data_IF_196804789410
#
_entry.id   IF_196804789410
#
_cell.length_a   1.000
_cell.length_b   1.000
_cell.length_c   1.000
_cell.angle_alpha   90.00
_cell.angle_beta   90.00
_cell.angle_gamma   90.00
#
_symmetry.space_group_name_H-M   'P 1'
#
loop_
_entity.id
_entity.type
_entity.pdbx_description
1 polymer ?
#
# COMPACT_ATOMS: atom_id res chain seq x y z
N UNK A 1 12.10 22.97 -1.03
CA UNK A 1 13.55 22.95 -1.04
C UNK A 1 13.64 21.66 -0.89
N UNK A 2 15.07 21.03 -1.68
CA UNK A 2 15.46 19.40 -1.66
C UNK A 2 16.81 19.63 -0.36
N UNK A 3 16.63 18.90 0.18
CA UNK A 3 17.38 18.55 1.77
C UNK A 3 18.75 18.30 1.19
N UNK A 4 19.51 18.70 1.10
CA UNK A 4 21.28 17.88 0.69
C UNK A 4 21.91 18.37 -0.46
N UNK A 5 22.83 17.92 -0.67
CA UNK A 5 23.84 18.77 -2.04
C UNK A 5 23.11 17.86 -3.06
N UNK A 6 23.03 18.46 -4.08
CA UNK A 6 22.41 18.41 -5.75
C UNK A 6 23.48 17.51 -6.15
N UNK A 7 23.28 16.55 -7.23
CA UNK A 7 23.89 16.61 -7.96
C UNK A 7 24.84 17.39 -8.75
N UNK A 8 26.60 16.97 -9.00
CA UNK A 8 27.32 17.89 -10.12
C UNK A 8 26.39 17.39 -11.86
N UNK A 9 26.47 18.91 -12.37
CA UNK A 9 26.09 18.78 -13.64
C UNK A 9 27.00 17.86 -15.11
N UNK A 10 26.48 16.74 -15.56
CA UNK A 10 26.97 15.75 -16.24
C UNK A 10 26.87 15.11 -16.00
N UNK A 11 26.36 14.40 -14.67
CA UNK A 11 26.24 13.11 -13.71
C UNK A 11 25.47 12.15 -15.03
N UNK A 12 25.49 10.47 -14.24
CA UNK A 12 24.57 9.60 -15.36
C UNK A 12 23.98 9.44 -14.06
N UNK A 13 22.20 9.39 -14.16
CA UNK A 13 21.38 8.31 -13.55
C UNK A 13 21.74 6.91 -14.03
N UNK A 14 22.56 5.97 -12.99
CA UNK A 14 22.97 4.78 -13.10
C UNK A 14 21.38 3.77 -12.43
N UNK A 15 20.73 4.32 -11.58
CA UNK A 15 19.50 3.40 -11.52
C UNK A 15 18.21 4.67 -10.75
N UNK A 16 16.69 4.01 -11.30
CA UNK A 16 15.70 4.71 -10.33
C UNK A 16 14.70 3.70 -10.20
N UNK A 17 15.07 3.61 -8.76
CA UNK A 17 14.30 2.38 -7.99
C UNK A 17 12.88 2.86 -7.53
N UNK A 18 12.33 2.17 -7.19
CA UNK A 18 11.04 2.22 -5.88
C UNK A 18 10.87 1.10 -4.81
N UNK A 19 10.67 1.61 -3.57
CA UNK A 19 10.81 1.05 -2.59
C UNK A 19 9.33 0.98 -1.76
N UNK A 20 8.28 0.43 -2.11
CA UNK A 20 7.13 0.86 -1.13
C UNK A 20 6.46 2.19 -1.69
N UNK A 21 6.68 3.03 -0.97
CA UNK A 21 6.29 4.34 -1.37
C UNK A 21 7.31 5.38 -1.04
N UNK A 22 8.78 4.68 -1.53
CA UNK A 22 9.63 5.64 -1.78
C UNK A 22 10.43 5.33 -3.05
N UNK A 23 10.63 6.23 -3.84
CA UNK A 23 11.51 6.83 -4.92
C UNK A 23 12.94 7.34 -4.71
N UNK A 24 13.94 6.47 -5.28
CA UNK A 24 14.84 6.82 -5.30
C UNK A 24 15.63 6.85 -6.75
N UNK A 25 16.41 7.81 -7.05
CA UNK A 25 17.11 8.11 -8.42
C UNK A 25 18.70 8.57 -7.53
N UNK A 26 19.50 6.98 -8.45
CA UNK A 26 20.79 7.20 -8.28
C UNK A 26 21.80 7.53 -9.09
N UNK A 27 22.76 8.25 -8.77
CA UNK A 27 24.11 8.87 -9.78
C UNK A 27 25.05 8.20 -9.68
N UNK A 28 25.92 7.88 -10.53
CA UNK A 28 26.80 7.53 -10.79
C UNK A 28 27.89 7.93 -9.81
N UNK A 29 28.13 8.46 -8.85
CA UNK A 29 29.06 8.70 -8.05
C UNK A 29 28.54 8.65 -6.35
N UNK A 30 27.11 7.89 -6.04
CA UNK A 30 26.89 7.45 -5.05
C UNK A 30 25.46 8.54 -4.67
N UNK A 31 25.22 9.62 -5.19
CA UNK A 31 24.70 10.19 -4.67
C UNK A 31 23.12 10.24 -5.18
N UNK A 32 22.04 10.11 -4.09
CA UNK A 32 20.81 9.15 -4.05
C UNK A 32 19.75 10.95 -3.49
N UNK A 33 18.90 11.31 -4.90
CA UNK A 33 17.70 11.45 -4.34
C UNK A 33 16.38 10.57 -3.99
N UNK A 34 15.84 10.91 -3.26
CA UNK A 34 14.95 9.81 -2.36
C UNK A 34 13.59 11.10 -1.86
N UNK A 35 12.99 10.53 -2.98
CA UNK A 35 11.67 11.24 -1.95
C UNK A 35 10.29 9.96 -1.80
N UNK A 36 9.15 10.79 -1.04
CA UNK A 36 8.44 10.06 -0.58
C UNK A 36 7.16 10.79 -0.86
N UNK A 37 6.08 10.44 -1.71
CA UNK A 37 5.29 11.10 -2.22
C UNK A 37 4.18 11.32 -1.13
N UNK A 38 3.92 10.26 -0.10
CA UNK A 38 2.72 10.50 0.47
C UNK A 38 1.04 10.37 0.07
N UNK A 39 0.04 11.46 0.01
CA UNK A 39 -1.31 11.73 -0.49
C UNK A 39 -0.91 12.55 -1.92
N UNK A 40 -0.09 13.41 -1.55
CA UNK A 40 -0.09 14.78 -2.95
C UNK A 40 0.88 15.08 -3.59
N UNK A 41 2.00 14.31 -3.21
CA UNK A 41 3.22 14.55 -4.09
C UNK A 41 2.94 13.45 -5.44
N UNK A 42 3.84 14.04 -6.40
CA UNK A 42 3.86 13.61 -7.93
C UNK A 42 5.09 13.53 -8.55
N UNK A 43 5.72 12.44 -9.10
CA UNK A 43 6.37 13.03 -9.78
C UNK A 43 5.46 13.13 -11.42
N UNK A 44 5.93 13.91 -12.51
CA UNK A 44 5.69 14.20 -13.86
C UNK A 44 7.15 14.11 -14.76
N UNK A 45 6.96 13.59 -15.94
CA UNK A 45 7.76 14.09 -17.11
C UNK A 45 7.26 14.91 -18.05
N UNK A 46 8.79 15.27 -18.28
CA UNK A 46 7.76 16.73 -19.71
C UNK A 46 8.89 16.87 -20.63
N UNK A 47 8.89 17.20 -21.86
CA UNK A 47 9.85 17.47 -22.70
C UNK A 47 10.40 18.81 -22.51
N UNK A 48 11.82 18.96 -22.61
CA UNK A 48 12.22 20.57 -22.73
C UNK A 48 11.26 21.58 -23.51
N UNK A 49 11.02 22.58 -22.69
CA UNK A 49 9.88 23.32 -23.02
C UNK A 49 8.47 23.85 -23.22
N UNK A 50 8.35 22.13 -22.82
CA UNK A 50 6.57 21.57 -22.22
C UNK A 50 6.15 22.12 -21.26
N UNK A 51 4.91 23.03 -21.55
CA UNK A 51 4.22 23.80 -19.95
C UNK A 51 3.82 22.67 -18.87
N UNK A 52 4.38 22.98 -17.82
CA UNK A 52 3.91 21.92 -16.32
C UNK A 52 2.59 22.35 -16.45
N UNK A 53 1.98 21.07 -15.99
CA UNK A 53 0.22 20.80 -15.91
C UNK A 53 0.17 21.30 -14.22
N UNK A 54 1.41 21.48 -13.39
CA UNK A 54 0.64 21.83 -11.83
C UNK A 54 1.43 23.08 -11.75
N UNK A 55 0.82 24.15 -10.81
CA UNK A 55 1.51 25.56 -10.81
C UNK A 55 3.06 25.48 -10.37
N UNK A 56 4.07 26.10 -10.84
CA UNK A 56 5.49 26.19 -9.88
C UNK A 56 6.05 26.05 -9.04
N UNK A 57 5.05 27.17 -8.03
CA UNK A 57 5.23 27.10 -6.68
C UNK A 57 4.90 25.68 -5.98
N UNK A 58 4.02 24.76 -6.72
CA UNK A 58 4.45 23.41 -5.82
C UNK A 58 5.47 22.63 -6.70
N UNK A 59 6.24 22.61 -7.20
CA UNK A 59 7.57 22.12 -7.49
C UNK A 59 8.64 22.12 -6.40
N UNK A 60 9.27 21.02 -6.33
CA UNK A 60 10.06 20.72 -4.94
C UNK A 60 11.01 20.59 -5.53
N UNK A 61 10.99 19.53 -6.71
CA UNK A 61 12.81 18.99 -7.00
C UNK A 61 12.58 19.13 -9.01
N UNK A 62 13.36 19.16 -9.44
CA UNK A 62 13.49 18.71 -10.99
C UNK A 62 15.24 17.92 -11.23
N UNK A 63 14.76 17.49 -12.25
CA UNK A 63 15.82 16.48 -12.70
C UNK A 63 15.85 16.93 -14.06
N UNK A 64 16.59 17.24 -14.64
CA UNK A 64 17.28 17.30 -16.36
C UNK A 64 17.89 16.34 -16.74
N UNK A 65 17.42 16.12 -18.23
CA UNK A 65 18.10 14.88 -18.71
C UNK A 65 18.15 15.74 -20.19
N UNK A 66 19.56 15.13 -21.29
CA UNK A 66 19.03 15.20 -22.32
C UNK A 66 17.79 15.49 -22.80
N UNK A 67 16.58 14.55 -23.03
CA UNK A 67 15.21 15.00 -23.86
C UNK A 67 14.14 14.97 -22.47
N UNK A 68 14.01 14.82 -21.32
CA UNK A 68 13.58 15.19 -20.32
C UNK A 68 13.84 16.13 -19.18
N UNK A 69 13.01 16.39 -18.68
CA UNK A 69 12.84 16.96 -17.28
C UNK A 69 11.50 15.95 -16.64
N UNK A 70 12.01 15.47 -15.36
CA UNK A 70 11.50 14.93 -14.41
C UNK A 70 11.02 15.67 -13.08
N UNK A 71 9.63 16.00 -12.58
CA UNK A 71 9.32 17.43 -12.05
C UNK A 71 8.89 16.80 -11.02
N UNK A 72 9.10 16.95 -9.47
CA UNK A 72 8.84 16.76 -8.39
C UNK A 72 7.99 17.41 -7.75
N UNK A 73 6.20 17.53 -7.41
CA UNK A 73 5.15 18.06 -7.36
C UNK A 73 4.93 17.84 -5.71
N UNK A 74 4.69 18.73 -4.67
CA UNK A 74 3.85 18.31 -3.32
C UNK A 74 4.62 16.85 -2.37
N UNK A 75 5.68 16.88 -2.89
CA UNK A 75 6.59 15.60 -2.14
C UNK A 75 6.53 16.27 -0.82
N UNK A 76 5.89 15.67 0.56
CA UNK A 76 6.46 16.54 1.79
C UNK A 76 8.01 15.94 2.12
N UNK A 77 8.60 14.99 1.49
CA UNK A 77 9.76 14.52 2.06
C UNK A 77 10.92 14.02 0.71
N UNK A 78 11.60 15.66 0.25
CA UNK A 78 12.58 15.29 -0.92
C UNK A 78 13.96 15.44 -0.46
N UNK A 79 14.91 14.96 -0.68
CA UNK A 79 16.24 14.88 0.02
C UNK A 79 17.20 14.51 -0.77
N UNK A 80 18.43 14.53 -0.57
CA UNK A 80 19.53 13.77 -0.78
C UNK A 80 20.27 13.21 0.22
N UNK A 81 21.18 12.05 -0.35
CA UNK A 81 21.98 11.96 0.43
C UNK A 81 22.84 10.82 0.03
N UNK A 82 24.26 10.23 0.47
CA UNK A 82 25.45 9.41 -0.12
C UNK A 82 25.05 8.54 0.20
N UNK A 83 25.36 6.95 -0.55
CA UNK A 83 24.71 5.49 -0.43
C UNK A 83 25.14 5.18 0.54
N UNK A 84 26.02 4.89 1.15
CA UNK A 84 26.86 4.90 2.23
C UNK A 84 25.80 5.07 3.96
N UNK A 85 25.34 6.19 3.46
CA UNK A 85 24.29 6.64 4.72
C UNK A 85 23.23 5.94 4.14
N UNK A 86 22.68 5.39 3.27
CA UNK A 86 21.34 4.46 3.03
C UNK A 86 20.96 4.05 4.39
N UNK A 87 21.73 3.34 4.66
CA UNK A 87 20.75 2.25 6.02
C UNK A 87 20.56 3.44 7.26
N UNK A 88 21.47 4.20 7.22
CA UNK A 88 21.05 5.51 8.59
C UNK A 88 20.40 6.17 8.66
N UNK A 89 19.69 5.94 6.98
CA UNK A 89 18.26 6.91 7.20
C UNK A 89 17.17 6.64 7.54
N UNK A 90 16.64 7.47 8.34
CA UNK A 90 15.22 7.34 9.11
C UNK A 90 14.16 6.77 8.26
N UNK A 91 14.33 7.33 7.09
CA UNK A 91 12.87 6.50 6.17
C UNK A 91 13.84 5.20 5.67
N UNK A 92 14.64 4.63 5.60
CA UNK A 92 15.10 3.23 5.33
C UNK A 92 15.40 2.30 6.35
N UNK A 93 14.60 2.60 8.16
CA UNK A 93 14.89 1.61 9.06
C UNK A 93 14.13 -0.33 8.32
N UNK A 94 14.48 -0.73 8.80
CA UNK A 94 14.24 -2.47 9.00
C UNK A 94 12.72 -2.71 8.33
N UNK A 95 12.72 -2.05 7.18
CA UNK A 95 11.53 -2.23 6.25
C UNK A 95 11.31 -3.57 6.19
N UNK A 96 9.88 -4.12 6.14
CA UNK A 96 9.14 -5.25 5.59
C UNK A 96 9.46 -5.61 4.45
N UNK A 97 9.33 -6.65 4.08
CA UNK A 97 9.13 -7.22 2.30
C UNK A 97 8.25 -6.01 1.40
N UNK A 98 8.16 -6.15 0.45
CA UNK A 98 7.86 -5.06 -0.36
C UNK A 98 6.71 -5.60 -1.10
N UNK A 99 5.65 -6.04 -0.52
CA UNK A 99 4.62 -6.76 -1.45
C UNK A 99 4.44 -6.45 -2.25
N UNK A 100 4.56 -5.40 -3.08
CA UNK A 100 3.94 -4.98 -4.48
C UNK A 100 5.11 -5.80 -5.49
N UNK A 101 6.57 -6.23 -4.94
CA UNK A 101 6.78 -7.14 -6.04
C UNK A 101 6.98 -8.37 -5.94
N UNK A 102 7.14 -9.19 -7.17
CA UNK A 102 7.36 -10.42 -7.75
C UNK A 102 7.67 -11.01 -6.57
N UNK A 103 9.07 -11.03 -6.20
CA UNK A 103 10.18 -12.00 -5.35
C UNK A 103 10.11 -11.41 -3.89
N UNK A 104 8.58 -10.23 -3.40
CA UNK A 104 8.83 -10.57 -1.97
C UNK A 104 8.58 -11.73 -1.50
N UNK A 105 9.55 -11.33 0.27
CA UNK A 105 9.04 -12.75 0.97
C UNK A 105 8.14 -12.70 1.49
N UNK A 106 6.99 -13.09 1.35
CA UNK A 106 5.30 -13.00 1.69
C UNK A 106 5.66 -14.05 3.34
N UNK A 107 6.20 -15.11 3.24
CA UNK A 107 6.14 -15.73 4.43
C UNK A 107 6.54 -14.98 5.89
N UNK A 108 7.81 -14.09 5.40
CA UNK A 108 8.55 -12.89 6.71
C UNK A 108 7.56 -12.13 6.61
N UNK A 109 6.84 -11.30 6.02
CA UNK A 109 5.41 -10.75 6.22
C UNK A 109 4.50 -11.32 6.75
N UNK A 110 4.12 -12.55 6.69
CA UNK A 110 3.05 -13.54 7.51
C UNK A 110 3.66 -13.22 9.12
N UNK A 111 4.67 -14.07 9.19
CA UNK A 111 5.71 -14.44 10.28
C UNK A 111 5.40 -12.56 11.05
N UNK A 112 6.20 -12.18 10.82
CA UNK A 112 6.03 -10.24 11.51
C UNK A 112 4.67 -9.79 11.69
N UNK A 113 3.62 -10.25 10.77
CA UNK A 113 2.54 -9.99 11.27
C UNK A 113 1.29 -10.96 12.83
N UNK A 114 2.06 -12.17 12.11
CA UNK A 114 1.93 -13.04 13.47
C UNK A 114 1.96 -12.66 14.75
N UNK A 115 3.51 -12.39 14.60
CA UNK A 115 4.42 -12.09 15.98
C UNK A 115 4.23 -10.56 16.37
N UNK A 116 3.58 -9.84 15.66
CA UNK A 116 3.56 -8.48 15.76
C UNK A 116 3.53 -7.96 17.06
N UNK A 117 4.82 -6.79 17.27
CA UNK A 117 5.03 -6.35 19.01
C UNK A 117 4.10 -6.08 19.86
N UNK A 118 3.07 -5.49 19.22
CA UNK A 118 1.73 -5.14 20.19
C UNK A 118 0.51 -6.00 19.11
N UNK A 119 0.13 -7.40 20.05
CA UNK A 119 -0.92 -8.16 20.20
C UNK A 119 -2.70 -7.63 20.48
N UNK A 120 -2.26 -6.71 21.16
CA UNK A 120 -3.51 -5.53 21.54
C UNK A 120 -4.13 -4.96 20.37
N UNK A 121 -2.66 -4.55 19.36
CA UNK A 121 -3.24 -3.42 18.55
C UNK A 121 -4.16 -4.07 17.80
N UNK A 122 -4.87 -3.15 16.92
CA UNK A 122 -6.02 -3.65 15.66
C UNK A 122 -5.39 -4.35 14.47
N UNK A 123 -6.20 -5.12 14.21
CA UNK A 123 -5.52 -5.58 12.53
C UNK A 123 -4.75 -4.64 11.57
N UNK A 124 -5.86 -3.70 11.69
CA UNK A 124 -5.66 -2.36 10.75
C UNK A 124 -4.66 -1.32 11.10
N UNK A 125 -4.32 -1.81 12.08
CA UNK A 125 -2.82 -0.43 12.40
C UNK A 125 -1.63 -1.61 12.20
N UNK A 126 -1.94 -2.58 12.28
CA UNK A 126 -0.73 -3.30 12.08
C UNK A 126 -0.21 -3.47 10.72
N UNK A 127 -1.75 -3.69 9.89
CA UNK A 127 -1.19 -3.75 8.36
C UNK A 127 -1.02 -2.12 7.80
N UNK A 128 -0.36 -1.35 8.80
CA UNK A 128 0.15 -0.06 8.03
C UNK A 128 1.53 0.62 8.32
N UNK A 129 1.82 -0.69 9.38
CA UNK A 129 3.24 -0.99 9.67
C UNK A 129 4.06 -1.34 8.89
N UNK A 130 4.97 -0.64 8.49
CA UNK A 130 5.78 -0.76 7.15
C UNK A 130 7.00 -1.62 7.53
N UNK A 131 7.62 -2.13 8.73
CA UNK A 131 8.30 -3.21 9.61
C UNK A 131 7.39 -4.49 9.00
N UNK A 132 5.76 -4.24 9.38
CA UNK A 132 5.56 -5.72 8.80
C UNK A 132 5.23 -6.27 7.44
N UNK A 133 5.11 -5.04 6.68
CA UNK A 133 4.96 -5.26 5.43
C UNK A 133 4.71 -3.82 4.70
N UNK A 134 6.09 -3.78 3.50
CA UNK A 134 5.94 -2.62 2.87
C UNK A 134 5.41 -2.33 1.56
N UNK A 135 4.64 -1.23 1.19
CA UNK A 135 4.27 -0.79 -0.36
C UNK A 135 2.20 -0.21 0.36
N UNK A 136 2.00 -1.22 1.66
CA UNK A 136 0.78 -0.88 2.03
C UNK A 136 0.05 0.25 2.83
N UNK A 137 -0.91 0.55 2.03
CA UNK A 137 -1.23 2.22 2.25
C UNK A 137 -3.03 1.73 2.97
N UNK A 138 -3.15 3.27 3.03
CA UNK A 138 -4.49 3.25 3.41
C UNK A 138 -5.82 2.72 2.43
N UNK A 139 -5.82 2.81 1.18
CA UNK A 139 -6.87 2.36 0.72
C UNK A 139 -6.49 0.82 0.85
N UNK A 140 -5.26 0.22 0.56
CA UNK A 140 -5.51 -1.33 0.11
C UNK A 140 -5.57 -2.06 1.95
N UNK A 141 -5.24 -1.28 2.85
CA UNK A 141 -5.73 -1.63 3.69
C UNK A 141 -7.29 -2.13 4.37
N UNK A 142 -8.25 -1.01 4.24
CA UNK A 142 -9.45 -1.70 3.89
C UNK A 142 -10.20 -2.20 2.81
N UNK A 143 -9.49 -2.12 1.63
CA UNK A 143 -9.72 -3.18 0.63
C UNK A 143 -9.63 -4.58 0.86
N UNK A 144 -8.03 -4.83 1.71
CA UNK A 144 -7.55 -6.15 1.99
C UNK A 144 -8.56 -6.55 2.99
N UNK A 145 -8.60 -6.05 4.12
CA UNK A 145 -9.66 -6.11 5.28
C UNK A 145 -11.19 -6.60 5.18
N UNK A 146 -11.67 -5.79 4.07
CA UNK A 146 -12.86 -6.09 3.28
C UNK A 146 -12.89 -7.39 2.70
N UNK A 147 -11.94 -7.79 1.85
CA UNK A 147 -11.77 -8.76 0.74
C UNK A 147 -11.74 -10.52 1.91
N UNK A 148 -11.18 -10.31 3.05
CA UNK A 148 -10.66 -10.88 3.73
C UNK A 148 -11.92 -11.29 4.81
N UNK A 149 -12.80 -10.29 4.47
CA UNK A 149 -13.84 -10.21 6.30
C UNK A 149 -13.53 -10.14 7.40
N UNK A 150 -12.44 -9.62 7.47
CA UNK A 150 -12.19 -9.53 8.50
C UNK A 150 -12.09 -7.89 9.59
N UNK A 151 -12.66 -8.23 10.52
CA UNK A 151 -12.92 -6.83 11.24
C UNK A 151 -12.11 -5.94 11.56
N UNK A 152 -11.92 -4.83 11.19
CA UNK A 152 -10.78 -4.16 11.50
C UNK A 152 -10.41 -3.88 12.52
N UNK A 153 -11.02 -3.42 13.63
CA UNK A 153 -10.64 -3.85 14.73
C UNK A 153 -10.54 -4.81 15.54
N UNK A 154 -10.25 -6.47 15.16
CA UNK A 154 -9.77 -7.53 15.63
C UNK A 154 -8.44 -7.36 16.24
N UNK A 155 -8.15 -7.54 17.48
CA UNK A 155 -7.05 -7.33 18.02
C UNK A 155 -5.98 -8.15 17.30
N UNK A 156 -4.54 -8.17 17.33
CA UNK A 156 -3.87 -8.78 16.09
C UNK A 156 -4.02 -10.05 16.87
N UNK A 157 -3.77 -10.50 18.50
CA UNK A 157 -4.12 -11.37 18.66
C UNK A 157 -5.05 -12.78 18.94
N UNK A 158 -6.40 -11.97 18.17
CA UNK A 158 -7.24 -13.00 17.49
C UNK A 158 -6.96 -13.96 16.53
N UNK A 159 -5.80 -13.00 15.58
CA UNK A 159 -5.65 -13.87 14.22
C UNK A 159 -4.68 -14.73 14.60
N UNK A 160 -5.31 -16.56 13.89
CA UNK A 160 -4.60 -17.29 13.65
C UNK A 160 -3.25 -17.46 12.87
N UNK A 161 -2.43 -18.14 12.40
CA UNK A 161 -1.62 -18.40 11.00
C UNK A 161 -1.97 -18.56 9.87
N UNK A 162 -3.61 -18.79 10.08
CA UNK A 162 -4.28 -18.91 8.61
C UNK A 162 -4.63 -17.97 7.95
N UNK A 163 -5.35 -17.30 9.17
CA UNK A 163 -5.31 -15.94 8.97
C UNK A 163 -4.63 -14.63 8.44
N UNK A 164 -3.26 -14.54 9.52
CA UNK A 164 -2.45 -13.51 8.89
C UNK A 164 -1.86 -14.41 7.13
N UNK A 165 -2.02 -15.35 7.34
CA UNK A 165 -1.45 -16.00 5.76
C UNK A 165 -2.16 -15.06 4.85
N UNK A 166 -3.83 -15.18 4.89
CA UNK A 166 -4.87 -15.02 4.30
C UNK A 166 -4.61 -13.60 3.73
N UNK A 167 -4.77 -12.56 4.92
CA UNK A 167 -4.53 -10.99 4.70
C UNK A 167 -3.44 -10.66 3.93
N UNK A 168 -1.97 -11.35 4.29
CA UNK A 168 -0.68 -10.63 3.76
C UNK A 168 -0.88 -11.51 2.22
N UNK A 169 -1.17 -12.86 1.76
CA UNK A 169 -1.08 -13.25 0.23
C UNK A 169 -2.28 -12.25 -0.62
N UNK A 170 -3.18 -11.55 0.50
CA UNK A 170 -4.37 -11.16 -0.32
C UNK A 170 -3.94 -9.65 -0.85
N UNK A 171 -3.15 -9.04 0.30
CA UNK A 171 -2.22 -7.58 0.27
C UNK A 171 -1.49 -7.87 -0.93
N UNK A 172 -0.32 -8.59 -1.23
CA UNK A 172 0.77 -8.73 -2.16
C UNK A 172 -0.32 -8.99 -3.73
N UNK A 173 -1.73 -9.74 -3.80
CA UNK A 173 -2.38 -10.23 -5.12
C UNK A 173 -2.63 -8.13 -5.26
N UNK A 174 -3.24 -8.11 -4.20
CA UNK A 174 -4.27 -6.67 -4.54
C UNK A 174 -2.97 -5.56 -5.06
N UNK A 175 -2.14 -5.60 -4.61
CA UNK A 175 -1.15 -4.88 -4.83
C UNK A 175 -0.08 -5.22 -6.46
N UNK A 176 -0.04 -6.06 -6.57
CA UNK A 176 0.36 -6.76 -7.81
C UNK A 176 -0.47 -6.89 -8.95
N UNK A 177 -1.38 -6.85 -8.35
CA UNK A 177 -2.66 -6.65 -9.70
C UNK A 177 -2.53 -5.14 -10.21
N UNK A 178 -2.43 -4.44 -9.29
CA UNK A 178 -2.80 -3.10 -10.02
C UNK A 178 -1.78 -2.46 -10.83
N UNK A 179 -0.21 -2.79 -11.01
CA UNK A 179 0.82 -3.24 -11.22
C UNK A 179 0.63 -3.48 -12.88
N UNK A 180 0.07 -4.65 -12.94
CA UNK A 180 0.29 -5.43 -14.01
C UNK A 180 -1.50 -4.72 -15.13
N UNK A 181 -1.93 -4.13 -14.03
CA UNK A 181 -3.42 -3.28 -15.19
C UNK A 181 -2.94 -1.68 -15.42
N UNK A 182 -2.10 -1.51 -14.94
CA UNK A 182 -1.31 0.13 -14.95
C UNK A 182 -1.23 -0.07 -16.45
N UNK A 183 -1.70 0.50 -17.47
CA UNK A 183 -1.31 0.37 -18.67
C UNK A 183 0.07 1.43 -18.84
N UNK A 184 1.06 0.85 -19.54
CA UNK A 184 2.28 1.78 -19.89
C UNK A 184 1.72 3.02 -20.17
N UNK A 185 1.06 3.82 -19.48
CA UNK A 185 0.87 4.94 -19.56
C UNK A 185 2.14 5.64 -19.78
N UNK A 186 2.43 6.55 -21.15
CA UNK A 186 3.48 7.21 -21.06
C UNK A 186 3.46 8.15 -20.12
N UNK A 187 4.63 8.21 -18.73
CA UNK A 187 4.80 8.53 -17.55
C UNK A 187 4.11 10.17 -17.24
N UNK A 188 3.78 10.55 -18.21
CA UNK A 188 2.76 11.95 -17.81
C UNK A 188 1.79 11.80 -17.82
N UNK A 189 0.90 10.89 -17.65
CA UNK A 189 -0.36 10.79 -16.75
C UNK A 189 -0.97 10.21 -15.58
N UNK A 190 0.02 9.58 -14.91
CA UNK A 190 -0.31 9.16 -13.55
C UNK A 190 -0.09 10.14 -12.32
N UNK A 191 -1.84 10.47 -12.21
CA UNK A 191 -1.76 11.04 -10.93
C UNK A 191 -1.83 10.05 -10.08
N UNK A 192 -0.72 10.12 -8.90
CA UNK A 192 -1.11 9.54 -8.01
C UNK A 192 -2.31 8.89 -7.22
N UNK A 193 -2.58 7.94 -6.86
CA UNK A 193 -4.18 7.70 -6.64
C UNK A 193 -5.18 8.13 -7.03
N UNK A 194 -5.28 8.63 -8.31
CA UNK A 194 -5.91 7.92 -9.36
C UNK A 194 -6.61 6.63 -9.73
N UNK A 195 -7.08 5.69 -8.46
CA UNK A 195 -8.09 4.81 -8.11
C UNK A 195 -9.49 5.42 -9.39
N UNK A 196 -9.82 4.33 -10.35
CA UNK A 196 -11.14 4.75 -10.80
C UNK A 196 -12.01 4.45 -9.59
N UNK A 197 -12.88 5.64 -9.11
CA UNK A 197 -13.74 5.24 -7.79
C UNK A 197 -14.90 3.86 -8.07
N UNK A 198 -14.94 3.47 -9.24
CA UNK A 198 -16.04 2.69 -9.54
C UNK A 198 -15.31 0.72 -9.27
N UNK A 199 -13.92 0.98 -8.84
CA UNK A 199 -13.38 -0.02 -8.40
C UNK A 199 -12.98 -0.49 -7.20
N UNK A 200 -12.78 0.45 -6.03
CA UNK A 200 -13.01 0.37 -4.96
C UNK A 200 -14.10 -0.16 -3.96
N UNK A 201 -14.18 -1.02 -3.02
CA UNK A 201 -15.11 -1.60 -2.46
C UNK A 201 -15.84 -1.25 -1.14
N UNK A 202 -15.13 -0.46 -0.58
CA UNK A 202 -15.07 0.37 0.90
C UNK A 202 -14.77 1.54 0.73
N UNK A 203 -13.10 1.71 0.25
CA UNK A 203 -12.60 2.64 0.39
C UNK A 203 -13.29 4.35 0.01
N UNK A 204 -13.43 5.16 0.86
CA UNK A 204 -13.82 6.47 -0.01
C UNK A 204 -15.35 6.50 0.13
N UNK A 205 -16.07 5.21 0.07
CA UNK A 205 -17.84 4.79 0.15
C UNK A 205 -18.53 5.28 1.58
N UNK A 206 -18.13 5.72 2.08
CA UNK A 206 -19.09 6.36 3.56
C UNK A 206 -20.63 6.51 3.40
N UNK A 207 -21.39 5.83 3.94
CA UNK A 207 -22.46 6.46 3.81
C UNK A 207 -23.27 5.03 1.97
N UNK A 208 -22.74 4.46 1.64
CA UNK A 208 -22.99 3.93 0.22
C UNK A 208 -23.55 2.67 0.74
N UNK A 209 -23.58 1.76 -0.53
CA UNK A 209 -24.63 -0.04 0.25
C UNK A 209 -23.39 -0.49 -0.38
N UNK A 210 -22.99 -1.56 0.83
CA UNK A 210 -21.98 -2.53 0.12
C UNK A 210 -22.36 -3.47 -0.88
N UNK A 211 -21.33 -3.42 -1.93
CA UNK A 211 -21.31 -4.90 -2.57
C UNK A 211 -21.65 -5.74 -2.77
N UNK A 212 -21.39 -6.61 -1.74
CA UNK A 212 -21.01 -7.31 -0.94
C UNK A 212 -22.69 -8.30 -0.50
N UNK A 213 -22.60 -7.15 0.22
CA UNK A 213 -23.86 -7.59 1.78
C UNK A 213 -25.32 -6.51 1.40
N UNK A 214 -25.10 -5.18 0.60
CA UNK A 214 -25.95 -4.46 1.27
C UNK A 214 -26.23 -3.59 2.26
N UNK A 215 -25.05 -4.20 3.42
CA UNK A 215 -25.23 -2.71 4.34
C UNK A 215 -24.19 -1.70 3.97
N UNK A 216 -25.07 -1.10 4.92
CA UNK A 216 -24.02 0.62 4.70
C UNK A 216 -22.31 0.45 5.24
N UNK A 217 -21.52 0.81 4.34
CA UNK A 217 -20.00 1.32 4.43
C UNK A 217 -19.98 2.26 5.33
N UNK A 218 -18.99 2.04 6.54
CA UNK A 218 -18.71 3.02 7.62
C UNK A 218 -17.67 3.67 7.43
N UNK A 219 -17.08 4.48 8.19
CA UNK A 219 -15.90 5.12 8.07
C UNK A 219 -15.52 5.64 9.73
N UNK A 220 -14.66 5.89 10.28
CA UNK A 220 -14.14 6.32 11.39
C UNK A 220 -12.45 6.77 11.54
N UNK A 221 -12.08 7.94 12.37
CA UNK A 221 -10.62 8.56 12.09
C UNK A 221 -10.22 7.62 13.77
N UNK A 222 -9.20 6.38 13.75
CA UNK A 222 -8.59 6.02 14.55
C UNK A 222 -7.97 7.02 15.27
N UNK A 223 -8.28 6.84 17.16
CA UNK A 223 -6.97 7.93 17.54
C UNK A 223 -5.63 8.08 17.25
N UNK A 224 -5.47 6.62 17.19
CA UNK A 224 -3.75 6.67 17.14
C UNK A 224 -3.29 7.25 15.47
N UNK A 225 -3.90 7.34 14.57
CA UNK A 225 -3.72 7.85 13.93
C UNK A 225 -4.60 8.81 12.51
N UNK A 226 -4.45 9.83 11.94
CA UNK A 226 -4.94 10.58 11.23
C UNK A 226 -5.43 10.11 9.71
N UNK A 227 -5.42 8.82 9.71
CA UNK A 227 -6.19 8.04 8.23
C UNK A 227 -7.57 7.55 8.90
N UNK A 228 -8.50 8.10 7.86
CA UNK A 228 -9.99 7.53 7.86
C UNK A 228 -9.71 6.23 7.19
N UNK A 229 -10.46 5.05 7.96
CA UNK A 229 -10.67 3.62 7.81
C UNK A 229 -12.61 3.42 7.40
N UNK A 230 -12.07 2.80 6.38
CA UNK A 230 -13.67 2.58 5.86
C UNK A 230 -13.52 0.98 6.12
N UNK A 231 -14.92 0.55 5.99
CA UNK A 231 -15.30 -0.82 6.21
C UNK A 231 -16.87 -1.13 6.17
N UNK A 232 -17.29 -2.35 6.03
CA UNK A 232 -18.43 -2.74 6.27
C UNK A 232 -18.94 -3.80 7.07
N UNK A 233 -19.56 -3.18 8.07
CA UNK A 233 -20.14 -3.86 9.39
C UNK A 233 -20.61 -5.16 9.16
N UNK A 234 -21.57 -5.32 7.77
CA UNK A 234 -22.21 -6.84 7.52
C UNK A 234 -20.99 -7.72 6.90
N UNK A 235 -20.40 -7.63 6.38
CA UNK A 235 -19.23 -8.24 5.99
C UNK A 235 -17.74 -8.57 6.42
N UNK A 236 -18.04 -7.85 7.39
CA UNK A 236 -16.10 -7.56 7.70
C UNK A 236 -16.55 -8.08 9.44
N UNK A 237 -17.03 -9.02 9.57
CA UNK A 237 -17.66 -10.23 11.03
C UNK A 237 -16.38 -10.82 11.66
N UNK A 238 -15.87 -10.97 10.48
CA UNK A 238 -14.78 -12.44 11.01
C UNK A 238 -13.72 -11.66 12.41
N UNK A 239 -13.50 -12.30 13.50
CA UNK A 239 -12.56 -11.86 14.66
C UNK A 239 -13.47 -10.67 14.96
N UNK A 240 -14.21 -10.14 14.83
CA UNK A 240 -15.68 -9.09 15.39
C UNK A 240 -15.57 -9.60 16.93
N UNK A 241 -14.85 -8.17 17.62
CA UNK A 241 -14.79 -8.81 19.37
C UNK A 241 -16.52 -9.15 20.06
N UNK A 242 -17.54 -8.46 19.25
CA UNK A 242 -18.76 -9.08 19.25
C UNK A 242 -19.09 -10.44 19.30
N UNK A 243 -18.72 -10.81 17.69
CA UNK A 243 -18.78 -12.22 17.49
C UNK A 243 -17.81 -13.19 18.14
N UNK A 244 -16.86 -12.81 18.50
CA UNK A 244 -15.86 -13.84 19.37
C UNK A 244 -16.77 -14.24 20.85
N UNK A 245 -17.69 -13.13 21.27
CA UNK A 245 -18.20 -13.23 22.49
C UNK A 245 -19.06 -14.10 22.49
N UNK A 246 -19.92 -13.79 21.22
CA UNK A 246 -21.21 -14.67 20.98
C UNK A 246 -21.51 -15.86 19.54
N UNK A 247 -20.17 -16.13 19.42
CA UNK A 247 -19.94 -17.21 18.70
C UNK A 247 -18.66 -18.17 18.52
N UNK A 248 -18.94 -19.43 19.56
CA UNK A 248 -17.80 -20.31 19.38
C UNK A 248 -16.82 -20.03 18.17
N UNK A 249 -15.22 -20.08 18.29
CA UNK A 249 -14.72 -20.06 17.33
C UNK A 249 -14.94 -21.07 15.14
N UNK A 250 -15.76 -21.95 15.61
CA UNK A 250 -16.19 -22.83 14.83
C UNK A 250 -17.26 -22.13 14.02
N UNK A 251 -18.28 -21.09 13.76
CA UNK A 251 -19.47 -20.80 13.61
C UNK A 251 -18.82 -19.68 12.34
N UNK A 252 -17.91 -19.35 12.59
CA UNK A 252 -17.43 -17.87 11.45
C UNK A 252 -16.55 -18.48 10.69
N UNK A 253 -15.81 -19.69 10.00
CA UNK A 253 -15.17 -20.30 9.29
C UNK A 253 -16.41 -20.77 8.05
N UNK A 254 -17.07 -20.81 8.20
CA UNK A 254 -18.04 -20.99 7.02
C UNK A 254 -18.71 -20.06 6.05
N UNK A 255 -18.17 -18.55 6.31
CA UNK A 255 -18.80 -17.55 5.65
C UNK A 255 -18.04 -17.98 4.19
N UNK A 256 -18.42 -18.39 3.09
CA UNK A 256 -18.27 -18.31 1.62
C UNK A 256 -18.20 -17.51 1.10
N UNK A 257 -16.95 -16.80 0.34
CA UNK A 257 -16.07 -15.51 -0.06
C UNK A 257 -17.29 -15.24 -1.40
N UNK A 258 -17.70 -13.73 -0.87
CA UNK A 258 -18.47 -13.22 -1.94
C UNK A 258 -18.35 -13.41 -3.55
N UNK A 259 -19.18 -13.52 -4.47
CA UNK A 259 -18.62 -13.78 -5.59
C UNK A 259 -17.85 -12.83 -6.58
N UNK A 260 -17.82 -11.65 -6.44
CA UNK A 260 -16.93 -10.51 -6.70
C UNK A 260 -15.57 -10.63 -5.87
N UNK A 261 -15.64 -11.18 -4.69
CA UNK A 261 -13.91 -11.48 -3.97
C UNK A 261 -13.87 -13.12 -4.39
N UNK A 262 -14.50 -13.68 -4.56
CA UNK A 262 -14.21 -15.19 -5.06
C UNK A 262 -13.62 -15.54 -6.66
N UNK A 263 -13.96 -14.28 -7.52
CA UNK A 263 -13.53 -14.34 -9.28
C UNK A 263 -12.34 -13.76 -8.69
N UNK A 264 -11.85 -12.79 -7.49
CA UNK A 264 -10.53 -12.48 -7.28
C UNK A 264 -9.70 -13.47 -7.24
N UNK A 265 -10.34 -14.32 -5.47
CA UNK A 265 -9.61 -14.94 -4.99
C UNK A 265 -9.50 -16.29 -5.47
N UNK A 266 -10.34 -16.31 -6.86
CA UNK A 266 -10.02 -17.94 -7.60
C UNK A 266 -8.72 -17.69 -8.39
N UNK A 267 -8.23 -16.51 -8.74
CA UNK A 267 -7.21 -16.51 -9.43
C UNK A 267 -5.85 -15.49 -8.77
N UNK A 268 -5.95 -16.19 -7.55
CA UNK A 268 -4.41 -16.79 -6.54
C UNK A 268 -4.17 -17.64 -6.41
N UNK A 269 -2.39 -17.71 -7.23
CA UNK A 269 -2.00 -19.19 -7.20
C UNK A 269 -2.14 -20.29 -6.10
N UNK A 270 -2.20 -19.86 -4.72
CA UNK A 270 -2.28 -21.02 -3.77
C UNK A 270 -3.59 -21.54 -3.84
N UNK A 271 -4.99 -21.23 -4.36
CA UNK A 271 -6.06 -21.53 -4.39
C UNK A 271 -6.01 -22.84 -5.59
N UNK A 272 -5.05 -23.07 -6.58
CA UNK A 272 -5.16 -23.90 -7.37
C UNK A 272 -4.22 -25.22 -6.62
N UNK A 273 -3.47 -25.19 -5.41
CA UNK A 273 -3.05 -26.19 -4.69
C UNK A 273 -3.70 -26.19 -3.55
N UNK A 274 -4.93 -25.72 -3.09
CA UNK A 274 -5.61 -26.23 -1.77
C UNK A 274 -6.77 -25.98 -2.24
N UNK A 275 -7.65 -26.78 -3.02
CA UNK A 275 -8.96 -27.44 -2.41
C UNK A 275 -9.05 -27.11 -1.40
N UNK A 276 -10.18 -26.62 -1.19
CA UNK A 276 -11.11 -26.40 -0.19
C UNK A 276 -11.69 -27.59 -0.04
N UNK A 277 -11.33 -28.46 0.65
CA UNK A 277 -12.44 -29.53 1.07
C UNK A 277 -13.74 -29.59 1.60
N UNK A 278 -14.50 -29.98 0.26
CA UNK A 278 -16.21 -29.94 0.46
C UNK A 278 -16.97 -30.66 1.64
#
# INVERSE_FOLDING_TARGET
MVDGPAPAIGRIVERVESHGKHLEIVWDDGLILHSNLRLNGSWHLYRHGERWRRPGNQMRAEVHSADWIAVCFNAPIIETYREFDRYRHPGFGPHGPDLSRPDADVDESINRLYHYHDQLAPVSEAMLDQHVANGLGNVYRCEVLWACGLHPFAPVSALDADDCSFVVTTAAALLRSKLRHSPRVAASTMQPGSFVRGDLAVYGRNGQRCARCGDTVQVCQPVENDRLLYWCPGCQVHRSLVTMSLLGDEAVREMDPHPAAAKFLSNLPWRRSHPLAG
#
